data_IF_522045607783
#
_entry.id   IF_522045607783
#
_cell.length_a   1.000
_cell.length_b   1.000
_cell.length_c   1.000
_cell.angle_alpha   90.00
_cell.angle_beta   90.00
_cell.angle_gamma   90.00
#
_symmetry.space_group_name_H-M   'P 1'
#
loop_
_entity.id
_entity.type
_entity.pdbx_description
1 polymer ?
#
# COMPACT_ATOMS: atom_id res chain seq x y z
N UNK A 1 -2.54 6.99 31.00
CA UNK A 1 -1.61 4.70 30.98
C UNK A 1 -1.90 5.12 29.04
N UNK A 2 -1.02 5.00 28.06
CA UNK A 2 -0.98 4.59 27.53
C UNK A 2 -1.67 3.24 27.12
N UNK A 3 -3.13 2.74 26.42
CA UNK A 3 -4.17 2.13 26.44
C UNK A 3 -3.02 1.11 25.20
N UNK A 4 -2.31 -0.13 26.30
CA UNK A 4 -1.41 -1.20 25.33
C UNK A 4 -2.07 -1.85 24.05
N UNK A 5 -3.28 -1.63 24.21
CA UNK A 5 -4.26 -1.49 22.84
C UNK A 5 -3.69 -1.33 21.53
N UNK A 6 -3.44 0.35 21.86
CA UNK A 6 -3.35 0.80 20.64
C UNK A 6 -1.94 0.70 20.10
N UNK A 7 -0.98 0.22 20.88
CA UNK A 7 0.55 0.05 21.01
C UNK A 7 0.75 -1.20 20.04
N UNK A 8 -0.16 -2.18 20.29
CA UNK A 8 -0.58 -3.66 19.91
C UNK A 8 -1.16 -3.50 18.36
N UNK A 9 -2.14 -2.57 18.26
CA UNK A 9 -2.11 -2.21 16.77
C UNK A 9 -1.75 -1.81 15.86
N UNK A 10 -0.91 -0.74 16.49
CA UNK A 10 0.47 -0.55 15.56
C UNK A 10 1.49 -1.85 15.32
N UNK A 11 1.91 -2.53 16.31
CA UNK A 11 2.48 -3.49 16.33
C UNK A 11 2.04 -4.42 15.36
N UNK A 12 1.00 -4.73 14.95
CA UNK A 12 0.23 -5.90 13.81
C UNK A 12 -0.19 -5.09 12.25
N UNK A 13 -0.01 -3.70 12.44
CA UNK A 13 -0.04 -3.05 11.26
C UNK A 13 1.05 -3.21 10.47
N UNK A 14 2.48 -3.41 11.30
CA UNK A 14 3.94 -3.30 10.62
C UNK A 14 4.07 -4.68 10.38
N UNK A 15 3.20 -5.83 10.96
CA UNK A 15 3.33 -7.40 10.26
C UNK A 15 2.85 -7.34 9.02
N UNK A 16 1.76 -6.22 8.23
CA UNK A 16 1.33 -6.04 7.41
C UNK A 16 1.79 -5.69 6.35
N UNK A 17 2.96 -4.61 7.04
CA UNK A 17 3.57 -3.67 5.92
C UNK A 17 4.81 -4.58 4.98
N UNK A 18 4.84 -5.26 4.80
CA UNK A 18 5.75 -6.47 3.90
C UNK A 18 4.70 -6.82 2.73
N UNK A 19 3.67 -6.59 3.02
CA UNK A 19 2.07 -6.99 1.98
C UNK A 19 1.97 -5.81 1.09
N UNK A 20 2.40 -4.56 1.64
CA UNK A 20 2.09 -3.34 1.50
C UNK A 20 3.04 -2.92 0.31
N UNK A 21 4.28 -3.15 0.50
CA UNK A 21 5.34 -2.53 -0.12
C UNK A 21 5.34 -3.72 -1.15
N UNK A 22 5.45 -4.76 -1.47
CA UNK A 22 5.35 -5.89 -2.48
C UNK A 22 4.05 -5.52 -3.02
N UNK A 23 3.11 -5.28 -3.25
CA UNK A 23 1.96 -5.20 -3.89
C UNK A 23 2.26 -4.09 -4.71
N UNK A 24 2.78 -2.92 -3.54
CA UNK A 24 2.63 -1.67 -4.33
C UNK A 24 3.59 -1.57 -5.06
N UNK A 25 4.79 -2.45 -5.33
CA UNK A 25 5.88 -2.15 -6.37
C UNK A 25 5.63 -3.06 -7.39
N UNK A 26 5.21 -4.24 -7.25
CA UNK A 26 4.34 -5.03 -7.98
C UNK A 26 3.50 -4.35 -8.88
N UNK A 27 2.22 -3.55 -8.29
CA UNK A 27 1.42 -2.92 -9.44
C UNK A 27 2.56 -1.44 -9.96
N UNK A 28 3.47 -0.98 -9.66
CA UNK A 28 4.52 0.34 -10.03
C UNK A 28 5.33 -0.84 -11.36
N UNK A 29 5.05 -1.77 -11.25
CA UNK A 29 6.21 -2.81 -11.89
C UNK A 29 5.12 -3.28 -13.48
N UNK A 30 3.92 -3.98 -12.80
CA UNK A 30 2.75 -4.13 -14.19
C UNK A 30 2.56 -2.96 -15.13
N UNK A 31 2.08 -1.70 -14.47
CA UNK A 31 2.43 -0.52 -14.90
C UNK A 31 3.61 0.23 -15.86
N UNK A 32 4.72 -0.33 -15.35
CA UNK A 32 6.09 -0.09 -15.95
C UNK A 32 6.10 -0.96 -17.45
N UNK A 33 5.71 -1.74 -17.03
CA UNK A 33 5.65 -3.48 -18.07
C UNK A 33 4.79 -3.05 -19.35
N UNK A 34 3.35 -2.61 -18.68
CA UNK A 34 2.47 -2.38 -19.61
C UNK A 34 2.43 -1.10 -20.64
N UNK A 35 3.27 0.12 -19.85
CA UNK A 35 2.86 1.64 -20.43
C UNK A 35 4.40 1.63 -21.17
N UNK A 36 5.00 0.84 -20.92
CA UNK A 36 6.71 0.80 -21.66
C UNK A 36 7.35 1.77 -21.17
N UNK A 37 7.42 2.41 -20.04
CA UNK A 37 7.93 3.14 -19.32
C UNK A 37 9.35 2.87 -18.79
N UNK A 38 10.35 3.39 -18.72
CA UNK A 38 11.53 2.93 -17.83
C UNK A 38 11.75 3.75 -16.22
N UNK A 39 11.17 3.17 -15.30
CA UNK A 39 11.18 3.52 -13.82
C UNK A 39 12.33 3.43 -13.34
N UNK A 40 13.21 4.23 -13.04
CA UNK A 40 14.41 4.23 -12.34
C UNK A 40 14.53 3.36 -11.27
N UNK A 41 15.35 2.79 -10.71
CA UNK A 41 15.60 1.94 -9.66
C UNK A 41 15.80 2.66 -8.51
N UNK A 42 16.04 4.00 -8.33
CA UNK A 42 16.29 5.01 -7.39
C UNK A 42 15.04 5.71 -7.23
N UNK A 43 14.07 5.47 -7.58
CA UNK A 43 12.40 5.73 -7.46
C UNK A 43 11.69 4.99 -6.98
N UNK A 44 11.86 3.48 -7.39
CA UNK A 44 11.98 2.35 -6.55
C UNK A 44 11.81 2.39 -4.96
N UNK A 45 12.96 2.75 -4.71
CA UNK A 45 13.45 2.90 -3.26
C UNK A 45 13.03 3.81 -2.54
N UNK A 46 12.96 5.28 -3.38
CA UNK A 46 11.94 6.24 -2.71
C UNK A 46 10.35 6.24 -2.50
N UNK A 47 9.90 5.49 -3.34
CA UNK A 47 8.30 4.84 -3.07
C UNK A 47 8.35 4.22 -1.75
N UNK A 48 9.30 3.26 -1.85
CA UNK A 48 9.44 2.11 -0.80
C UNK A 48 9.99 2.86 0.91
N UNK A 49 10.66 3.98 0.32
CA UNK A 49 10.68 4.81 1.93
C UNK A 49 9.68 5.73 2.62
N UNK A 50 9.06 5.94 1.33
CA UNK A 50 7.61 6.58 1.71
C UNK A 50 6.44 5.62 1.90
N UNK A 51 6.06 4.49 2.01
CA UNK A 51 5.50 3.15 2.54
C UNK A 51 6.32 3.01 3.91
N UNK A 52 7.40 3.23 4.24
CA UNK A 52 7.85 2.69 5.65
C UNK A 52 7.64 4.15 6.42
N UNK A 53 7.45 5.21 5.73
CA UNK A 53 6.92 6.38 6.47
C UNK A 53 5.57 6.41 7.01
N UNK A 54 4.80 5.62 6.69
CA UNK A 54 3.03 5.20 6.91
C UNK A 54 3.12 5.16 8.59
N UNK A 55 4.37 3.83 8.88
CA UNK A 55 4.51 2.78 10.21
C UNK A 55 5.16 3.85 11.36
N UNK A 56 5.41 4.81 10.87
CA UNK A 56 6.59 6.02 11.89
C UNK A 56 5.61 7.13 12.04
N UNK A 57 4.46 7.80 10.82
CA UNK A 57 3.63 8.22 11.18
C UNK A 57 2.44 8.02 12.05
N UNK A 58 2.28 6.56 11.65
CA UNK A 58 0.76 6.02 12.41
C UNK A 58 1.35 5.83 13.96
N UNK A 59 2.78 5.33 14.34
CA UNK A 59 3.18 5.51 15.74
C UNK A 59 3.13 6.61 16.37
N UNK A 60 4.47 7.55 15.63
CA UNK A 60 4.11 8.62 16.20
C UNK A 60 2.77 9.61 16.70
N UNK A 61 2.33 9.86 16.01
CA UNK A 61 0.48 10.23 15.97
C UNK A 61 -0.67 9.61 17.08
N UNK A 62 -0.23 8.49 16.64
CA UNK A 62 -1.00 7.60 17.91
C UNK A 62 -0.51 7.50 19.15
N UNK A 63 0.64 7.91 19.64
CA UNK A 63 1.27 8.40 20.70
C UNK A 63 0.20 9.60 21.87
N UNK A 64 -0.38 10.31 20.39
CA UNK A 64 -0.47 11.92 20.77
C UNK A 64 -1.91 11.92 20.31
N UNK A 65 -2.60 10.99 20.03
CA UNK A 65 -3.94 10.90 19.58
C UNK A 65 -4.50 9.16 19.17
N UNK A 66 -5.93 9.46 19.06
CA UNK A 66 -6.45 7.96 18.89
C UNK A 66 -6.08 6.91 17.55
N UNK A 67 -5.87 5.84 17.74
CA UNK A 67 -5.27 4.86 16.41
C UNK A 67 -6.10 5.14 15.08
N UNK A 68 -7.48 5.55 14.94
CA UNK A 68 -7.88 5.95 13.96
C UNK A 68 -7.72 6.91 13.52
N UNK A 69 -7.81 7.99 14.37
CA UNK A 69 -7.32 9.45 13.71
C UNK A 69 -5.63 9.54 13.40
N UNK A 70 -4.73 8.60 13.84
CA UNK A 70 -3.45 8.53 13.20
C UNK A 70 -3.14 7.97 12.15
N UNK A 71 -4.33 6.58 11.80
CA UNK A 71 -4.16 5.98 10.36
C UNK A 71 -4.89 6.63 9.39
N UNK A 72 -5.69 7.35 9.58
CA UNK A 72 -6.44 8.46 8.74
C UNK A 72 -5.65 9.10 8.21
N UNK A 73 -4.60 9.67 8.75
CA UNK A 73 -3.72 10.66 8.81
C UNK A 73 -2.38 10.42 8.27
N UNK A 74 -1.58 9.32 8.44
CA UNK A 74 -0.69 8.48 7.93
C UNK A 74 -0.79 7.90 6.90
N UNK A 75 -2.22 7.48 6.40
CA UNK A 75 -2.60 6.63 5.12
C UNK A 75 -3.21 7.90 4.25
N UNK A 76 -3.70 8.97 4.78
CA UNK A 76 -3.64 9.77 3.57
C UNK A 76 -3.02 10.73 3.14
N UNK A 77 -1.69 10.89 4.06
CA UNK A 77 -0.22 11.70 3.63
C UNK A 77 0.47 11.18 2.42
N UNK A 78 -0.02 9.35 2.78
CA UNK A 78 1.56 8.76 2.12
C UNK A 78 0.54 8.04 1.32
N UNK A 79 -0.48 7.84 0.69
CA UNK A 79 -1.13 7.68 -0.65
C UNK A 79 -1.10 8.83 -1.12
N UNK A 80 -1.67 9.87 -1.01
CA UNK A 80 -1.48 11.94 -1.06
C UNK A 80 -0.01 11.21 -2.06
N UNK A 81 1.13 11.79 -1.06
CA UNK A 81 2.30 11.50 -1.32
C UNK A 81 2.99 10.66 -2.77
N UNK A 82 2.63 9.16 -2.72
CA UNK A 82 2.93 8.15 -3.71
C UNK A 82 1.68 8.43 -4.75
N UNK A 83 0.95 8.77 -5.21
CA UNK A 83 0.37 9.57 -5.82
C UNK A 83 0.41 10.70 -7.00
N UNK A 84 0.92 11.67 -5.99
CA UNK A 84 1.21 12.92 -6.46
C UNK A 84 2.70 12.94 -7.41
N UNK A 85 3.78 11.84 -6.54
CA UNK A 85 4.77 11.36 -7.11
C UNK A 85 4.76 10.57 -8.42
N UNK A 86 3.67 9.70 -8.24
CA UNK A 86 3.50 8.70 -9.62
C UNK A 86 3.25 9.89 -10.41
N UNK A 87 2.42 10.87 -10.78
CA UNK A 87 1.93 11.41 -11.79
C UNK A 87 3.62 12.07 -12.29
N UNK A 88 4.53 12.43 -11.63
CA UNK A 88 5.58 13.04 -12.35
C UNK A 88 6.63 12.00 -13.13
N UNK A 89 5.96 10.91 -12.62
CA UNK A 89 7.13 9.28 -13.09
C UNK A 89 5.77 9.16 -14.46
N UNK A 90 5.02 8.71 -14.42
CA UNK A 90 4.26 8.88 -15.26
C UNK A 90 3.25 9.40 -16.21
N UNK A 91 3.55 9.76 -16.80
CA UNK A 91 3.34 10.71 -18.41
C UNK A 91 1.82 11.03 -18.58
N UNK A 92 0.98 10.04 -17.65
CA UNK A 92 -0.57 10.27 -17.86
C UNK A 92 -1.52 10.01 -16.83
N UNK A 93 -1.90 10.80 -16.34
CA UNK A 93 -3.02 11.01 -15.04
C UNK A 93 -3.95 9.26 -15.04
N UNK A 94 -3.92 8.51 -15.45
CA UNK A 94 -4.76 7.38 -14.88
C UNK A 94 -3.90 6.67 -14.55
N UNK A 95 -2.77 6.15 -14.47
CA UNK A 95 -2.13 5.25 -13.66
C UNK A 95 -2.20 5.89 -12.19
N UNK A 96 -1.42 7.24 -12.10
CA UNK A 96 -0.98 7.91 -10.74
C UNK A 96 -2.57 7.74 -10.06
N UNK A 97 -3.83 7.97 -10.39
CA UNK A 97 -5.09 7.46 -10.01
C UNK A 97 -5.56 6.35 -9.15
N UNK A 98 -4.66 5.51 -10.50
CA UNK A 98 -5.34 3.96 -10.20
C UNK A 98 -4.21 3.11 -9.32
N UNK A 99 -3.19 3.94 -9.08
CA UNK A 99 -2.41 3.87 -7.76
C UNK A 99 -2.70 4.02 -6.41
N UNK A 100 -3.10 5.85 -6.40
CA UNK A 100 -3.86 6.03 -5.41
C UNK A 100 -4.74 5.39 -5.23
N UNK A 101 -5.78 5.18 -5.98
CA UNK A 101 -7.02 3.91 -5.57
C UNK A 101 -6.50 2.63 -4.88
N UNK A 102 -5.95 1.84 -5.56
CA UNK A 102 -5.08 0.91 -5.25
C UNK A 102 -4.47 0.76 -3.99
N UNK A 103 -3.97 1.73 -3.47
CA UNK A 103 -3.20 1.95 -1.84
C UNK A 103 -4.54 2.32 -1.05
N UNK A 104 -5.05 2.82 -1.29
CA UNK A 104 -6.33 3.72 -0.52
C UNK A 104 -7.44 2.17 -0.13
N UNK A 105 -7.22 1.21 -1.05
CA UNK A 105 -8.03 0.42 -1.02
C UNK A 105 -7.06 -0.92 -0.34
N UNK A 106 -5.96 -1.28 -0.26
CA UNK A 106 -5.21 -1.96 0.35
C UNK A 106 -4.83 -1.15 1.99
N UNK A 107 -5.26 0.29 2.59
CA UNK A 107 -5.11 0.42 3.53
C UNK A 107 -6.06 0.54 4.17
N UNK A 108 -7.40 0.50 3.55
CA UNK A 108 -8.70 0.35 4.15
C UNK A 108 -8.81 -1.17 4.27
N UNK A 109 -8.40 -2.32 3.41
CA UNK A 109 -8.24 -3.61 3.64
C UNK A 109 -7.30 -4.17 5.04
N UNK A 110 -6.22 -3.43 5.06
CA UNK A 110 -5.45 -3.93 6.28
C UNK A 110 -6.25 -3.22 7.65
N UNK A 111 -6.50 -1.92 7.30
CA UNK A 111 -7.57 -1.53 8.77
C UNK A 111 -8.89 -2.02 9.28
N UNK A 112 -9.44 -2.89 8.21
CA UNK A 112 -10.06 -4.00 8.80
C UNK A 112 -9.65 -5.32 9.21
N UNK A 113 -8.84 -5.79 8.67
CA UNK A 113 -8.62 -6.60 9.29
C UNK A 113 -7.83 -6.64 10.55
N UNK A 114 -6.88 -5.14 11.06
CA UNK A 114 -6.47 -5.17 12.28
C UNK A 114 -7.65 -5.04 13.39
N UNK A 115 -9.07 -4.35 12.96
CA UNK A 115 -9.80 -4.43 14.09
C UNK A 115 -10.76 -5.94 13.80
N UNK A 116 -10.35 -6.98 12.73
CA UNK A 116 -11.01 -8.29 13.43
C UNK A 116 -10.01 -9.04 14.37
N UNK A 117 -9.91 -9.04 15.32
CA UNK A 117 -9.46 -9.84 16.00
C UNK A 117 -9.27 -11.28 15.97
N UNK A 118 -10.51 -11.72 15.67
CA UNK A 118 -10.62 -13.65 15.49
C UNK A 118 -11.03 -13.71 14.25
N UNK A 119 -10.66 -12.98 13.41
CA UNK A 119 -11.49 -13.33 11.79
C UNK A 119 -10.20 -12.76 10.97
N UNK A 120 -9.09 -12.20 11.17
CA UNK A 120 -8.02 -11.51 10.73
C UNK A 120 -7.54 -12.60 9.43
N UNK A 121 -7.12 -13.77 9.49
CA UNK A 121 -6.83 -15.21 9.11
C UNK A 121 -7.52 -15.39 7.84
N UNK A 122 -8.99 -15.53 8.09
CA UNK A 122 -9.93 -15.98 6.75
C UNK A 122 -10.08 -14.54 6.22
N UNK A 123 -10.37 -13.34 6.56
CA UNK A 123 -10.63 -12.42 5.84
C UNK A 123 -9.32 -11.90 5.16
N UNK A 124 -7.94 -11.76 5.75
CA UNK A 124 -6.61 -11.47 5.40
C UNK A 124 -6.53 -12.84 4.22
N UNK A 125 -6.60 -14.12 3.94
CA UNK A 125 -6.51 -15.04 3.09
C UNK A 125 -7.41 -14.81 2.02
N UNK A 126 -9.05 -14.18 2.13
CA UNK A 126 -9.55 -14.57 0.82
C UNK A 126 -9.40 -13.20 0.33
N UNK A 127 -8.94 -11.89 0.92
CA UNK A 127 -8.29 -10.65 0.21
C UNK A 127 -7.11 -10.80 -0.64
N UNK A 128 -6.15 -11.68 -0.01
CA UNK A 128 -5.00 -12.20 -0.06
C UNK A 128 -5.14 -12.74 -2.15
N UNK A 129 -6.34 -13.90 -1.40
CA UNK A 129 -6.62 -14.09 -2.76
C UNK A 129 -7.50 -13.48 -3.95
N UNK A 130 -7.92 -12.73 -3.41
CA UNK A 130 -9.15 -12.04 -4.42
C UNK A 130 -7.89 -10.85 -5.09
N UNK A 131 -6.78 -10.11 -4.44
CA UNK A 131 -5.76 -9.50 -4.67
C UNK A 131 -4.70 -10.51 -6.01
N UNK A 132 -4.51 -11.46 -5.47
CA UNK A 132 -3.46 -12.55 -6.49
C UNK A 132 -4.51 -12.59 -7.60
N UNK A 133 -5.48 -13.40 -7.47
CA UNK A 133 -6.16 -13.07 -8.70
C UNK A 133 -6.35 -12.43 -9.80
N UNK A 134 -6.81 -10.84 -9.21
CA UNK A 134 -6.33 -9.87 -9.93
C UNK A 134 -5.22 -9.81 -10.78
N UNK A 135 -4.20 -9.46 -10.11
CA UNK A 135 -2.69 -9.54 -10.58
C UNK A 135 -2.42 -10.80 -11.70
N UNK A 136 -2.82 -11.76 -11.63
CA UNK A 136 -2.52 -12.91 -12.53
C UNK A 136 -3.36 -12.63 -13.65
N UNK A 137 -4.48 -11.71 -13.67
CA UNK A 137 -5.80 -11.74 -14.69
C UNK A 137 -5.34 -10.41 -15.33
N UNK A 138 -4.63 -9.16 -14.38
CA UNK A 138 -4.13 -8.48 -15.48
C UNK A 138 -2.59 -9.27 -16.29
N UNK A 139 -1.73 -9.53 -15.46
CA UNK A 139 -0.72 -9.70 -16.15
C UNK A 139 -0.69 -10.48 -17.20
N UNK A 140 -1.55 -11.53 -17.94
CA UNK A 140 -2.43 -12.12 -18.95
C UNK A 140 -1.93 -10.96 -20.14
N UNK A 141 -2.58 -9.66 -19.55
CA UNK A 141 -2.28 -8.39 -20.63
C UNK A 141 -0.41 -8.07 -21.13
N UNK A 142 0.02 -8.48 -20.37
CA UNK A 142 1.94 -8.17 -20.33
C UNK A 142 2.10 -9.48 -21.53
N UNK A 143 2.80 -8.70 -23.03
CA UNK A 143 3.46 -9.16 -23.61
C UNK A 143 4.93 -9.66 -23.39
N UNK A 144 5.12 -10.98 -22.67
CA UNK A 144 6.34 -11.26 -21.77
C UNK A 144 7.26 -11.46 -22.75
N UNK A 145 6.98 -11.88 -24.28
CA UNK A 145 8.02 -12.26 -25.14
C UNK A 145 8.77 -11.67 -25.80
N UNK A 146 8.42 -9.95 -25.63
CA UNK A 146 9.63 -9.02 -26.36
C UNK A 146 9.88 -8.17 -25.17
N UNK A 147 11.03 -8.54 -24.73
CA UNK A 147 12.62 -8.23 -23.82
C UNK A 147 14.20 -7.97 -24.60
#
# INVERSE_FOLDING_TARGET
>A
MIPVDEYQKSERSVKYGFLVITLTFLIFFLIQTMSKISIHPFQYLMIGIALTMFYTLLISISEHSSYLKAYLVAESSVVLMITLYSKSILKTIKFPLFIGASLTALYTFIFIIIQLENYALLVGSIGLFIILASVMYASRKIDWDQG
#
